data_IF_153548279181
#
_entry.id   IF_153548279181
#
_cell.length_a   1.000
_cell.length_b   1.000
_cell.length_c   1.000
_cell.angle_alpha   90.00
_cell.angle_beta   90.00
_cell.angle_gamma   90.00
#
_symmetry.space_group_name_H-M   'P 1'
#
loop_
_entity.id
_entity.type
_entity.pdbx_description
1 polymer ?
#
# COMPACT_ATOMS: atom_id res chain seq x y z
N UNK A 1 38.53 -4.78 50.74
CA UNK A 1 39.00 -3.85 49.52
C UNK A 1 37.34 -4.11 48.70
N UNK A 2 36.92 -2.89 48.96
CA UNK A 2 35.50 -3.00 48.78
C UNK A 2 35.34 -2.92 47.07
N UNK A 3 35.31 -3.58 45.86
CA UNK A 3 35.39 -3.32 44.42
C UNK A 3 34.08 -2.56 44.09
N UNK A 4 33.83 -1.12 43.97
CA UNK A 4 32.72 -0.22 43.35
C UNK A 4 33.01 -0.84 41.90
N UNK A 5 31.53 -1.09 41.52
CA UNK A 5 31.33 -1.36 40.21
C UNK A 5 30.68 -0.24 39.66
N UNK A 6 31.37 0.69 38.61
CA UNK A 6 31.06 1.24 37.87
C UNK A 6 30.59 1.25 36.22
N UNK A 7 29.52 1.61 35.84
CA UNK A 7 29.59 1.96 34.11
C UNK A 7 28.64 0.93 33.49
N UNK A 8 27.58 1.37 32.79
CA UNK A 8 26.96 2.11 31.94
C UNK A 8 26.01 2.23 31.58
N UNK A 9 24.81 3.05 31.45
CA UNK A 9 23.80 3.11 31.29
C UNK A 9 23.60 2.95 29.68
N UNK A 10 23.11 1.75 28.94
CA UNK A 10 23.18 2.03 27.32
C UNK A 10 21.85 2.33 27.20
N UNK A 11 22.18 3.58 26.58
CA UNK A 11 21.00 4.71 26.05
C UNK A 11 20.75 3.74 24.75
N UNK A 12 19.54 3.07 24.37
CA UNK A 12 18.83 2.64 23.76
C UNK A 12 18.79 3.66 22.70
N UNK A 13 19.82 4.15 21.32
CA UNK A 13 19.16 5.19 20.23
C UNK A 13 18.17 4.22 19.76
N UNK A 14 16.91 4.52 20.30
CA UNK A 14 15.91 4.14 19.41
C UNK A 14 16.01 4.82 18.17
N UNK A 15 16.18 4.06 16.80
CA UNK A 15 16.25 4.14 15.68
C UNK A 15 15.16 4.94 15.29
N UNK A 16 14.74 5.83 14.94
CA UNK A 16 13.52 6.28 14.56
C UNK A 16 13.65 6.04 12.75
N UNK A 17 13.15 5.05 12.67
CA UNK A 17 12.55 5.03 11.19
C UNK A 17 12.08 5.83 10.35
N UNK A 18 12.89 7.10 10.30
CA UNK A 18 12.69 8.04 9.56
C UNK A 18 11.04 8.00 8.39
N UNK A 19 10.17 8.40 8.96
CA UNK A 19 8.72 7.91 8.02
C UNK A 19 8.70 8.43 6.47
N UNK A 20 9.32 7.61 5.93
CA UNK A 20 9.43 7.92 4.60
C UNK A 20 8.45 7.39 3.53
N UNK A 21 7.26 7.36 4.55
CA UNK A 21 6.09 7.61 3.97
C UNK A 21 4.80 8.49 4.62
N UNK A 22 5.28 9.72 5.38
CA UNK A 22 4.19 10.94 6.02
C UNK A 22 3.18 10.87 5.07
N UNK A 23 3.66 11.27 3.93
CA UNK A 23 2.37 11.80 3.06
C UNK A 23 1.36 10.65 2.91
N UNK A 24 1.27 9.52 2.86
CA UNK A 24 0.37 8.23 2.79
C UNK A 24 -0.49 8.10 4.27
N UNK A 25 0.32 8.42 5.40
CA UNK A 25 0.02 8.74 6.70
C UNK A 25 -0.95 9.86 6.64
N UNK A 26 -0.65 10.90 6.15
CA UNK A 26 -1.12 12.17 6.00
C UNK A 26 -2.42 12.37 5.71
N UNK A 27 -2.48 11.74 4.44
CA UNK A 27 -3.84 11.55 4.07
C UNK A 27 -4.79 10.57 4.39
N UNK A 28 -3.98 9.41 5.06
CA UNK A 28 -4.90 8.24 5.76
C UNK A 28 -5.26 9.06 6.95
N UNK A 29 -4.78 9.69 7.92
CA UNK A 29 -5.32 10.49 9.02
C UNK A 29 -5.96 11.46 8.49
N UNK A 30 -6.22 12.11 7.41
CA UNK A 30 -7.02 13.08 6.66
C UNK A 30 -8.61 12.27 6.38
N UNK A 31 -8.44 10.93 5.86
CA UNK A 31 -9.26 10.68 5.85
C UNK A 31 -10.06 10.29 7.23
N UNK A 32 -9.25 9.23 7.96
CA UNK A 32 -10.02 8.98 9.46
C UNK A 32 -10.62 9.98 9.89
N UNK A 33 -10.16 11.42 10.29
CA UNK A 33 -10.60 12.20 10.97
C UNK A 33 -12.05 13.29 9.92
N UNK A 34 -11.56 12.81 8.59
CA UNK A 34 -12.92 13.74 8.03
C UNK A 34 -14.11 12.63 7.77
N UNK A 35 -13.71 11.70 7.28
CA UNK A 35 -15.35 10.72 7.38
C UNK A 35 -15.37 9.21 7.71
N UNK A 36 -14.27 9.19 9.07
CA UNK A 36 -14.70 7.73 9.58
C UNK A 36 -14.61 7.72 11.28
N UNK A 37 -14.87 9.10 11.69
CA UNK A 37 -15.04 9.34 13.24
C UNK A 37 -13.57 9.29 13.97
N UNK A 38 -12.49 10.17 13.21
CA UNK A 38 -11.06 9.75 13.79
C UNK A 38 -10.59 8.61 14.07
N UNK A 39 -11.58 7.47 13.79
CA UNK A 39 -10.63 5.95 13.68
C UNK A 39 -9.36 5.95 13.63
N UNK A 40 -8.64 5.31 15.12
CA UNK A 40 -7.37 5.25 15.49
C UNK A 40 -7.19 3.07 14.93
N UNK A 41 -6.35 2.91 14.72
CA UNK A 41 -6.08 1.76 14.11
C UNK A 41 -5.25 1.33 15.64
N UNK A 42 -6.12 0.00 15.63
CA UNK A 42 -5.58 -0.85 17.18
C UNK A 42 -4.55 -1.32 16.86
N UNK A 43 -4.07 -1.66 15.79
CA UNK A 43 -2.72 -2.42 15.02
C UNK A 43 -2.47 -2.61 13.74
N UNK A 44 -0.87 -1.79 13.17
CA UNK A 44 -0.55 -2.19 12.05
C UNK A 44 -0.88 -3.26 11.07
N UNK A 45 -1.40 -4.65 11.82
CA UNK A 45 -1.10 -5.52 11.46
C UNK A 45 -2.90 -6.20 11.25
N UNK A 46 -4.07 -5.45 11.46
CA UNK A 46 -4.87 -5.67 11.41
C UNK A 46 -5.63 -5.62 9.81
N UNK A 47 -6.79 -6.06 9.66
CA UNK A 47 -6.94 -6.57 8.37
C UNK A 47 -7.55 -5.50 7.33
N UNK A 48 -7.88 -4.47 7.65
CA UNK A 48 -8.11 -3.34 6.86
C UNK A 48 -8.34 -2.30 7.43
N UNK A 49 -7.17 -1.22 6.99
CA UNK A 49 -7.02 -0.03 7.62
C UNK A 49 -7.98 0.96 8.13
N UNK A 50 -9.67 0.39 7.72
CA UNK A 50 -10.42 1.14 8.16
C UNK A 50 -11.03 -0.07 8.29
N UNK A 51 -11.74 -0.62 8.95
CA UNK A 51 -12.78 -1.89 9.79
C UNK A 51 -14.18 -0.82 9.15
N UNK A 52 -14.89 -2.51 8.70
CA UNK A 52 -17.03 -1.55 8.60
C UNK A 52 -17.24 -0.82 9.62
N UNK A 53 -16.80 -1.24 10.82
CA UNK A 53 -17.91 -0.94 11.77
C UNK A 53 -17.15 0.76 12.63
N UNK A 54 -16.46 1.13 11.83
CA UNK A 54 -16.12 2.26 11.80
C UNK A 54 -16.35 3.68 10.15
N UNK A 55 -16.74 2.74 9.13
CA UNK A 55 -17.25 3.34 7.88
C UNK A 55 -18.93 2.98 8.17
N UNK A 56 -19.58 3.90 8.95
CA UNK A 56 -21.08 4.12 9.25
C UNK A 56 -21.75 5.00 8.50
N UNK A 57 -21.41 5.59 7.28
CA UNK A 57 -21.52 6.81 6.38
C UNK A 57 -21.80 6.01 4.83
N UNK A 58 -20.60 5.40 4.77
CA UNK A 58 -20.35 4.73 2.88
C UNK A 58 -20.26 3.38 2.97
N UNK A 59 -21.21 3.19 3.50
CA UNK A 59 -22.31 1.57 3.18
C UNK A 59 -21.86 0.29 4.12
N UNK A 60 -21.24 0.81 5.63
CA UNK A 60 -20.87 -0.29 6.22
C UNK A 60 -19.67 -1.36 5.92
N UNK A 61 -19.17 -0.78 5.02
CA UNK A 61 -17.88 -1.74 4.34
C UNK A 61 -16.47 -0.88 4.48
N UNK A 62 -15.33 -2.15 4.57
CA UNK A 62 -14.04 -1.81 5.29
C UNK A 62 -13.66 -0.94 4.02
N UNK A 63 -12.87 -0.11 4.57
CA UNK A 63 -12.04 1.36 3.94
C UNK A 63 -10.48 0.53 3.65
N UNK A 64 -10.05 0.84 2.52
CA UNK A 64 -8.15 0.80 2.03
C UNK A 64 -7.80 2.02 1.52
N UNK A 65 -7.41 3.04 2.08
CA UNK A 65 -6.58 3.97 1.52
C UNK A 65 -5.47 3.34 1.18
N UNK A 66 -5.00 4.03 -0.52
CA UNK A 66 -3.65 4.17 -0.85
C UNK A 66 -3.60 5.29 -1.80
N UNK A 67 -2.28 5.93 -1.52
CA UNK A 67 -1.66 6.49 -2.21
C UNK A 67 -0.48 6.31 -2.81
N UNK A 68 -0.41 7.10 -4.69
CA UNK A 68 0.60 6.95 -5.26
C UNK A 68 1.28 8.04 -6.00
N UNK A 69 2.22 7.97 -6.77
CA UNK A 69 2.77 8.87 -7.56
C UNK A 69 1.79 9.32 -8.59
N UNK A 70 1.22 10.29 -9.19
CA UNK A 70 0.24 10.20 -10.48
C UNK A 70 1.11 9.40 -11.56
N UNK A 71 0.30 8.27 -12.23
CA UNK A 71 0.85 7.59 -13.02
C UNK A 71 1.76 6.76 -12.82
N UNK A 72 1.85 5.91 -11.34
CA UNK A 72 2.40 5.22 -11.19
C UNK A 72 1.45 3.90 -10.73
N UNK A 73 2.18 2.73 -10.56
CA UNK A 73 1.51 1.66 -9.83
C UNK A 73 1.05 2.67 -8.17
N UNK A 74 -0.20 1.74 -8.12
CA UNK A 74 -0.50 1.53 -6.51
C UNK A 74 -0.08 0.55 -5.76
N UNK A 75 0.50 0.69 -4.98
CA UNK A 75 0.88 -0.46 -4.16
C UNK A 75 -0.31 -1.19 -3.12
N UNK A 76 -0.57 -2.44 -3.13
CA UNK A 76 -1.56 -2.42 -2.05
C UNK A 76 -1.32 -3.57 -0.70
N UNK A 77 0.29 -3.62 -0.97
CA UNK A 77 0.76 -4.78 0.03
C UNK A 77 0.89 -5.92 -0.02
N UNK A 78 0.36 -6.79 0.92
CA UNK A 78 1.19 -8.33 0.72
C UNK A 78 -0.51 -8.86 -0.46
N UNK A 79 0.50 -10.05 -1.09
CA UNK A 79 -0.45 -10.40 -2.18
C UNK A 79 -1.68 -11.68 -1.88
N UNK A 80 -0.95 -12.29 -0.82
CA UNK A 80 -1.69 -13.23 -0.22
C UNK A 80 -2.95 -12.69 0.56
N UNK A 81 -2.68 -11.71 1.25
CA UNK A 81 -4.20 -11.01 2.02
C UNK A 81 -4.64 -9.99 0.87
N UNK A 82 -4.29 -9.68 -0.12
CA UNK A 82 -5.37 -9.06 -1.34
C UNK A 82 -5.75 -9.58 -2.10
N UNK A 83 -5.18 -10.79 -2.39
CA UNK A 83 -5.38 -12.16 -3.22
C UNK A 83 -7.01 -12.75 -1.96
N UNK A 84 -7.10 -13.08 -0.86
CA UNK A 84 -8.15 -13.38 -0.20
C UNK A 84 -9.09 -12.22 0.35
N UNK A 85 -9.38 -11.32 -0.50
CA UNK A 85 -10.52 -10.43 -0.05
C UNK A 85 -11.04 -10.71 -0.72
N UNK A 86 -12.62 -11.21 -0.12
CA UNK A 86 -13.90 -11.62 -0.73
C UNK A 86 -15.24 -11.08 -0.09
N UNK A 87 -14.60 -10.18 0.19
CA UNK A 87 -16.19 -8.74 0.78
C UNK A 87 -16.06 -7.30 0.26
N UNK A 88 -17.09 -6.92 -0.34
CA UNK A 88 -17.18 -5.72 -0.75
C UNK A 88 -15.54 -4.67 0.27
N UNK A 89 -15.08 -3.92 -0.37
CA UNK A 89 -14.44 -2.40 0.22
C UNK A 89 -14.60 -1.29 -0.45
N UNK A 90 -14.19 -0.53 0.10
CA UNK A 90 -13.88 1.20 -0.65
C UNK A 90 -12.44 1.17 -0.66
N UNK A 91 -11.74 1.32 -2.01
CA UNK A 91 -10.31 1.43 -2.59
C UNK A 91 -10.49 3.06 -2.13
N UNK A 92 -10.03 3.94 -1.78
CA UNK A 92 -9.58 5.59 -1.75
C UNK A 92 -8.32 5.63 -2.24
N UNK A 93 -8.07 5.89 -3.44
CA UNK A 93 -6.82 6.25 -4.04
C UNK A 93 -6.69 7.69 -4.43
N UNK A 94 -5.30 8.37 -3.77
CA UNK A 94 -4.87 9.49 -3.53
C UNK A 94 -3.58 9.35 -5.08
N UNK A 95 -4.00 9.94 -5.63
CA UNK A 95 -2.40 10.23 -6.58
C UNK A 95 -1.76 11.60 -6.39
N UNK A 96 -0.98 11.93 -6.14
CA UNK A 96 0.30 13.04 -6.38
C UNK A 96 1.41 13.25 -6.87
N UNK A 97 1.71 14.63 -7.13
CA UNK A 97 2.88 14.86 -7.53
C UNK A 97 3.55 15.68 -7.16
N UNK A 98 5.02 15.68 -7.30
CA UNK A 98 6.55 16.69 -6.04
C UNK A 98 6.31 17.30 -6.97
N UNK A 99 5.51 18.82 -6.46
CA UNK A 99 6.18 20.23 -7.29
C UNK A 99 7.27 20.97 -7.30
N UNK A 100 7.97 20.81 -5.85
CA UNK A 100 8.78 21.30 -5.13
C UNK A 100 9.70 20.03 -4.43
N UNK A 101 10.95 20.36 -4.02
CA UNK A 101 11.70 19.18 -3.72
C UNK A 101 11.28 18.96 -1.94
N UNK A 102 10.43 20.18 -1.55
CA UNK A 102 9.81 19.87 -0.22
C UNK A 102 8.52 19.77 0.02
N UNK A 103 7.71 19.89 -1.10
CA UNK A 103 5.88 19.92 -1.42
C UNK A 103 5.86 18.79 -2.24
N UNK A 104 4.62 17.66 -1.65
CA UNK A 104 3.84 17.06 -2.93
C UNK A 104 1.83 17.89 -2.93
N UNK A 105 1.49 17.78 -3.98
CA UNK A 105 0.24 17.61 -4.37
C UNK A 105 -0.45 16.90 -4.89
N UNK A 106 -1.76 16.83 -4.17
CA UNK A 106 -2.75 15.71 -5.05
C UNK A 106 -2.79 16.35 -6.45
N UNK A 107 -2.98 15.33 -7.32
CA UNK A 107 -3.41 15.92 -8.54
C UNK A 107 -4.78 15.43 -8.69
N UNK A 108 -5.00 13.79 -8.57
CA UNK A 108 -6.35 13.20 -8.97
C UNK A 108 -6.85 12.28 -7.57
N UNK A 109 -7.99 12.30 -6.90
CA UNK A 109 -8.72 11.22 -5.80
C UNK A 109 -9.58 10.37 -6.34
N UNK A 110 -9.68 9.21 -6.09
CA UNK A 110 -10.86 8.30 -6.47
C UNK A 110 -11.01 7.51 -5.11
N UNK A 111 -12.53 7.44 -4.48
CA UNK A 111 -13.30 6.83 -3.77
C UNK A 111 -13.90 5.61 -4.80
N UNK A 112 -13.58 4.22 -4.96
CA UNK A 112 -14.87 3.43 -5.46
C UNK A 112 -14.82 2.09 -4.77
N UNK A 113 -15.88 1.74 -4.63
CA UNK A 113 -16.49 0.46 -4.26
C UNK A 113 -15.75 -0.44 -5.33
N UNK A 114 -15.32 -1.20 -4.49
CA UNK A 114 -14.74 -2.83 -5.31
C UNK A 114 -15.59 -3.90 -4.78
N UNK A 115 -16.16 -4.47 -5.46
CA UNK A 115 -16.69 -5.77 -5.53
C UNK A 115 -15.81 -7.06 -5.72
N UNK A 116 -16.22 -8.07 -4.81
CA UNK A 116 -15.20 -9.48 -4.66
C UNK A 116 -15.14 -9.77 -6.31
N UNK A 117 -16.37 -9.79 -7.27
CA UNK A 117 -15.85 -10.50 -8.57
C UNK A 117 -15.45 -9.86 -9.51
N UNK A 118 -15.35 -8.60 -9.31
CA UNK A 118 -14.23 -7.57 -9.80
C UNK A 118 -12.82 -7.17 -9.27
N UNK A 119 -12.79 -7.33 -8.21
CA UNK A 119 -11.43 -7.98 -7.29
C UNK A 119 -10.84 -9.12 -8.24
N UNK A 120 -11.19 -10.37 -7.65
CA UNK A 120 -10.83 -11.46 -8.28
C UNK A 120 -10.77 -11.54 -9.79
N UNK A 121 -11.19 -10.58 -10.67
CA UNK A 121 -10.95 -10.73 -12.21
C UNK A 121 -9.85 -9.83 -12.38
N UNK A 122 -9.04 -8.99 -11.68
CA UNK A 122 -7.73 -8.64 -11.87
C UNK A 122 -6.33 -9.63 -11.21
N UNK A 123 -7.27 -10.62 -10.86
CA UNK A 123 -6.09 -11.42 -10.16
C UNK A 123 -5.75 -12.54 -10.96
N UNK A 124 -7.12 -12.73 -11.88
CA UNK A 124 -7.19 -14.22 -12.56
C UNK A 124 -5.98 -13.63 -14.03
N UNK A 125 -4.87 -14.96 -14.68
CA UNK A 125 -5.11 -16.72 -14.43
C UNK A 125 -4.79 -17.29 -12.95
N UNK A 126 -3.91 -16.02 -12.30
CA UNK A 126 -3.27 -16.50 -10.84
C UNK A 126 -4.12 -17.12 -9.85
N UNK A 127 -3.88 -18.42 -9.48
CA UNK A 127 -4.24 -18.87 -8.17
C UNK A 127 -3.97 -18.79 -7.40
N UNK A 128 -4.21 -19.31 -5.86
CA UNK A 128 -3.49 -19.24 -4.77
C UNK A 128 -2.35 -19.88 -4.65
N UNK A 129 -2.30 -21.17 -4.85
CA UNK A 129 -1.28 -21.96 -5.02
C UNK A 129 0.24 -21.69 -6.01
N UNK A 130 0.07 -20.62 -7.37
CA UNK A 130 1.08 -19.97 -7.57
C UNK A 130 1.47 -18.81 -6.84
N UNK A 131 0.76 -18.42 -5.92
CA UNK A 131 1.35 -16.88 -5.19
C UNK A 131 2.00 -17.84 -4.38
N UNK A 132 1.46 -19.21 -3.04
CA UNK A 132 2.15 -19.73 -2.23
C UNK A 132 3.42 -20.03 -2.89
N UNK A 133 3.75 -20.69 -4.14
CA UNK A 133 4.52 -21.55 -4.83
C UNK A 133 5.87 -20.29 -4.97
N UNK A 134 5.47 -19.14 -4.97
CA UNK A 134 6.04 -17.76 -5.40
C UNK A 134 6.52 -17.55 -3.91
N UNK A 135 5.76 -17.38 -3.16
CA UNK A 135 6.42 -17.35 -1.80
C UNK A 135 7.09 -17.45 -1.09
N UNK A 136 7.06 -19.01 -0.94
CA UNK A 136 7.85 -20.21 -0.61
C UNK A 136 9.24 -19.93 -0.98
N UNK A 137 9.78 -19.82 -2.18
CA UNK A 137 11.00 -19.21 -3.10
C UNK A 137 11.38 -17.75 -2.42
N UNK A 138 10.72 -16.89 -2.13
CA UNK A 138 11.03 -15.68 -1.69
C UNK A 138 11.01 -15.78 -0.17
N UNK A 139 10.21 -16.88 0.51
CA UNK A 139 10.91 -17.02 1.73
C UNK A 139 12.01 -17.80 2.38
N UNK A 140 12.03 -18.11 1.32
CA UNK A 140 13.40 -19.43 1.58
C UNK A 140 15.08 -18.91 2.17
N UNK A 141 15.27 -19.59 3.44
CA UNK A 141 16.45 -18.78 3.82
C UNK A 141 17.69 -19.38 4.04
N UNK A 142 17.42 -20.33 2.73
CA UNK A 142 18.79 -21.17 2.39
C UNK A 142 19.10 -20.96 1.46
N UNK A 143 18.32 -19.75 0.77
CA UNK A 143 19.05 -19.60 -0.67
C UNK A 143 19.51 -18.11 -0.48
N UNK A 144 20.90 -17.31 -0.73
CA UNK A 144 21.06 -16.04 -0.76
C UNK A 144 20.16 -15.19 -1.43
N UNK A 145 20.45 -14.09 -1.07
CA UNK A 145 19.42 -13.00 -1.84
C UNK A 145 19.12 -12.69 -3.15
N UNK A 146 20.53 -13.04 -3.90
CA UNK A 146 20.39 -13.06 -5.42
C UNK A 146 20.26 -14.53 -5.78
N UNK A 147 20.08 -15.43 -5.46
CA UNK A 147 19.85 -16.68 -5.36
C UNK A 147 17.85 -16.74 -5.44
N UNK A 148 17.32 -15.97 -4.53
CA UNK A 148 16.08 -15.93 -4.02
C UNK A 148 15.48 -14.85 -4.93
N UNK A 149 16.36 -13.91 -5.27
CA UNK A 149 15.79 -12.58 -6.52
C UNK A 149 15.86 -13.38 -7.97
N UNK A 150 16.64 -13.86 -8.53
CA UNK A 150 16.72 -14.82 -9.38
C UNK A 150 15.40 -15.71 -9.70
N UNK A 151 15.20 -16.26 -8.63
CA UNK A 151 14.48 -17.63 -8.88
C UNK A 151 12.37 -17.36 -8.87
N UNK A 152 12.75 -16.04 -7.68
CA UNK A 152 11.35 -15.13 -8.04
C UNK A 152 11.04 -14.46 -9.09
N UNK A 153 12.37 -14.02 -9.63
CA UNK A 153 11.82 -13.48 -11.21
C UNK A 153 11.98 -13.98 -12.26
N UNK A 154 12.43 -15.56 -12.26
CA UNK A 154 11.96 -16.49 -12.87
C UNK A 154 10.72 -16.86 -13.10
N UNK A 155 10.50 -17.30 -11.82
CA UNK A 155 8.87 -17.52 -11.46
C UNK A 155 7.39 -16.67 -12.22
N UNK A 156 7.55 -14.86 -11.70
CA UNK A 156 7.37 -13.77 -12.08
C UNK A 156 7.44 -13.28 -13.60
N UNK A 157 7.92 -13.72 -14.47
CA UNK A 157 8.15 -13.39 -15.61
C UNK A 157 7.58 -14.33 -16.83
N UNK A 158 6.79 -15.50 -16.28
CA UNK A 158 6.04 -16.37 -17.00
C UNK A 158 4.39 -16.35 -16.60
N UNK A 159 3.53 -16.84 -17.28
CA UNK A 159 2.58 -17.13 -17.21
C UNK A 159 2.24 -18.18 -15.39
N UNK A 160 0.60 -18.07 -14.95
CA UNK A 160 -0.03 -17.07 -15.27
C UNK A 160 0.41 -15.43 -14.82
N UNK A 161 1.50 -15.13 -14.04
CA UNK A 161 1.58 -13.75 -13.54
C UNK A 161 1.95 -12.83 -14.80
N UNK A 162 2.56 -13.09 -15.72
CA UNK A 162 2.77 -12.27 -17.32
C UNK A 162 1.11 -11.70 -17.82
N UNK A 163 0.21 -12.54 -17.54
CA UNK A 163 -1.23 -12.50 -18.13
C UNK A 163 -2.29 -11.41 -16.94
N UNK A 164 -1.73 -11.69 -15.73
CA UNK A 164 -2.90 -10.94 -15.03
C UNK A 164 -2.69 -9.82 -14.67
N UNK A 165 -3.86 -8.78 -14.36
CA UNK A 165 -3.95 -7.38 -14.23
C UNK A 165 -3.03 -7.06 -12.94
N UNK A 166 -3.69 -7.72 -11.95
CA UNK A 166 -2.43 -7.60 -10.79
C UNK A 166 -0.91 -7.74 -11.12
N UNK A 167 -0.45 -6.69 -10.18
CA UNK A 167 0.94 -7.28 -10.94
C UNK A 167 1.81 -8.03 -8.99
N UNK A 168 2.46 -8.66 -9.36
CA UNK A 168 3.09 -9.20 -8.20
C UNK A 168 4.78 -8.76 -8.24
N UNK A 169 5.16 -8.04 -6.49
CA UNK A 169 6.64 -7.20 -6.64
C UNK A 169 6.87 -7.98 -5.14
N UNK A 170 8.08 -9.02 -5.65
CA UNK A 170 8.58 -9.84 -4.61
C UNK A 170 9.72 -8.94 -3.75
N UNK A 171 9.48 -8.84 -2.39
CA UNK A 171 10.62 -7.58 -1.55
C UNK A 171 11.38 -8.49 -1.54
N UNK A 172 12.71 -8.43 -1.36
CA UNK A 172 13.83 -9.15 -1.04
C UNK A 172 15.13 -8.24 -1.20
N UNK A 173 15.32 -8.36 0.22
CA UNK A 173 16.43 -7.26 0.78
C UNK A 173 16.90 -8.23 2.32
N UNK A 174 17.99 -7.64 2.62
CA UNK A 174 18.83 -7.88 3.65
C UNK A 174 17.51 -7.91 5.46
N UNK A 175 16.72 -7.36 5.12
CA UNK A 175 16.01 -6.51 5.97
C UNK A 175 14.58 -7.70 5.93
N UNK A 176 14.29 -7.74 5.05
CA UNK A 176 12.71 -8.27 4.40
C UNK A 176 12.74 -9.52 2.82
N UNK A 177 11.60 -10.28 3.41
CA UNK A 177 11.38 -11.04 2.45
C UNK A 177 9.73 -11.19 2.06
N UNK A 178 9.29 -10.37 1.27
CA UNK A 178 7.46 -10.97 1.29
C UNK A 178 7.21 -10.66 -0.38
N UNK A 179 6.03 -10.58 -0.45
CA UNK A 179 5.15 -11.02 -2.05
C UNK A 179 4.71 -10.33 -1.31
N UNK A 180 4.66 -8.67 -2.03
CA UNK A 180 3.92 -7.63 -2.35
C UNK A 180 3.37 -7.77 -3.83
N UNK A 181 1.87 -7.04 -3.77
CA UNK A 181 1.46 -6.45 -4.90
C UNK A 181 1.08 -5.17 -5.29
N UNK A 182 0.99 -4.70 -6.57
CA UNK A 182 0.21 -3.16 -7.10
C UNK A 182 -0.66 -3.43 -8.27
N UNK A 183 -1.44 -2.34 -8.29
CA UNK A 183 -2.17 -2.54 -9.83
C UNK A 183 -1.45 -1.03 -10.40
N UNK A 184 -1.67 -1.34 -11.89
CA UNK A 184 -1.09 -0.52 -12.48
C UNK A 184 -1.75 0.86 -12.93
N UNK A 185 -1.55 2.27 -12.85
CA UNK A 185 -2.60 3.29 -12.76
C UNK A 185 -3.40 3.02 -13.99
N UNK A 186 -3.05 3.38 -15.08
CA UNK A 186 -4.18 2.65 -16.08
C UNK A 186 -5.10 1.73 -16.01
N UNK A 187 -4.42 1.18 -15.10
CA UNK A 187 -5.41 -0.58 -15.12
C UNK A 187 -6.57 -0.23 -13.74
N UNK A 188 -6.29 0.28 -12.73
CA UNK A 188 -7.31 1.25 -11.74
C UNK A 188 -8.10 1.93 -12.28
N UNK A 189 -7.93 2.70 -13.18
CA UNK A 189 -9.15 3.40 -14.39
C UNK A 189 -9.73 2.45 -14.87
N UNK A 190 -9.20 1.72 -15.91
CA UNK A 190 -9.70 0.65 -16.77
C UNK A 190 -10.64 -0.44 -16.11
N UNK A 191 -10.32 -0.89 -15.14
CA UNK A 191 -11.08 -2.08 -14.25
C UNK A 191 -11.73 -1.47 -13.15
N UNK A 192 -11.59 -0.14 -12.40
CA UNK A 192 -12.15 -0.23 -11.00
C UNK A 192 -12.37 1.52 -10.84
N UNK A 193 -12.48 1.94 -12.07
CA UNK A 193 -12.97 3.42 -12.10
C UNK A 193 -13.39 4.22 -13.72
N UNK A 194 -13.55 3.27 -14.32
CA UNK A 194 -13.94 3.75 -15.75
C UNK A 194 -14.88 4.50 -16.00
N UNK A 195 -15.30 5.40 -15.46
CA UNK A 195 -16.25 6.45 -15.74
C UNK A 195 -15.17 7.71 -14.91
N UNK A 196 -13.94 7.60 -14.09
CA UNK A 196 -13.04 8.83 -13.61
C UNK A 196 -12.27 8.71 -14.82
N UNK A 197 -12.08 10.19 -14.67
CA UNK A 197 -10.82 11.09 -15.57
C UNK A 197 -9.02 10.50 -15.03
N UNK A 198 -8.40 9.92 -15.99
CA UNK A 198 -6.81 10.05 -15.25
C UNK A 198 -5.98 11.15 -15.64
N UNK A 199 -6.69 12.25 -15.71
CA UNK A 199 -6.01 13.68 -15.85
C UNK A 199 -6.23 14.29 -14.37
N UNK A 200 -5.23 15.07 -14.04
CA UNK A 200 -5.03 16.55 -13.25
C UNK A 200 -6.48 16.91 -13.09
N UNK A 201 -7.25 16.46 -11.87
CA UNK A 201 -8.02 17.75 -10.80
C UNK A 201 -7.37 18.94 -10.27
N UNK A 202 -8.09 20.22 -11.28
CA UNK A 202 -7.78 21.46 -10.32
C UNK A 202 -7.95 21.60 -8.90
N UNK A 203 -9.43 20.89 -8.22
CA UNK A 203 -9.55 20.51 -6.84
C UNK A 203 -9.70 18.68 -7.10
N UNK A 204 -8.98 18.45 -6.11
CA UNK A 204 -9.56 16.98 -6.25
C UNK A 204 -10.47 16.96 -4.79
N UNK A 205 -11.41 16.07 -4.89
CA UNK A 205 -12.42 15.57 -3.99
C UNK A 205 -12.65 14.48 -3.61
N UNK A 206 -12.84 13.85 -2.30
CA UNK A 206 -13.39 12.89 -1.46
C UNK A 206 -14.60 12.97 -1.28
N UNK A 207 -15.82 12.16 -1.54
CA UNK A 207 -17.15 12.46 -1.27
C UNK A 207 -17.33 13.65 -1.04
N UNK A 208 -16.99 14.95 -2.04
CA UNK A 208 -17.85 16.20 -2.09
C UNK A 208 -16.93 17.25 -1.29
N UNK A 209 -15.70 16.60 -0.56
CA UNK A 209 -14.86 17.24 0.04
C UNK A 209 -13.62 17.47 -0.14
N UNK A 210 -13.00 18.95 -0.30
CA UNK A 210 -11.59 19.07 -0.93
C UNK A 210 -10.30 18.21 -0.19
N UNK A 211 -9.52 17.85 -1.07
CA UNK A 211 -8.80 16.96 -0.14
C UNK A 211 -7.41 18.12 0.01
N UNK A 212 -6.41 18.47 0.99
CA UNK A 212 -5.64 19.50 1.53
C UNK A 212 -4.29 19.66 0.33
N UNK A 213 -4.35 20.81 -0.18
CA UNK A 213 -3.46 21.13 -1.15
C UNK A 213 -2.50 20.43 -1.17
N UNK A 214 -1.44 20.59 -0.42
CA UNK A 214 -0.20 20.07 -0.24
C UNK A 214 0.06 19.20 0.87
N UNK A 215 1.23 18.46 0.69
CA UNK A 215 1.43 17.68 1.86
C UNK A 215 2.86 17.78 1.90
N UNK A 216 3.65 18.47 2.93
CA UNK A 216 5.07 18.74 3.44
C UNK A 216 5.61 17.21 3.57
N UNK A 217 7.05 17.27 2.09
CA UNK A 217 7.62 15.83 2.19
C UNK A 217 9.23 16.65 1.75
N UNK A 218 9.49 16.63 2.95
CA UNK A 218 11.38 16.77 3.06
C UNK A 218 12.14 15.91 2.06
N UNK A 219 13.10 15.87 1.59
CA UNK A 219 13.77 15.30 1.46
C UNK A 219 14.34 13.85 2.19
N UNK A 220 15.35 13.28 1.63
CA UNK A 220 15.59 12.12 2.30
C UNK A 220 17.43 12.67 3.27
N UNK A 221 17.43 12.66 4.13
CA UNK A 221 18.79 12.78 4.70
C UNK A 221 19.60 11.06 4.65
N UNK A 222 20.50 11.24 4.29
CA UNK A 222 21.36 10.08 4.28
C UNK A 222 22.25 9.85 5.11
#
# INVERSE_FOLDING_TARGET
>A
MKRVLFLLPLLLAAAHSLEVQRHGLLFEKWLRDTFFGGYEPESHTQKWDIPASANTRFGNIPVNPKTARHGSPIGLGDALRQYDIDEPFLLIAGFWQQTTPALKTWTNVQAVRVDPTAWRKLWHPITRADLEKLETVIKDKSLSLEQARQSAQEIKSRPPFTLAVMQVNPKIDSSQRRLQCSLRFTDFFTHLAPQASTLPQKQPQIFGVDVPRGVPSAPRQF
#
